data_IF_881435278238
#
_entry.id   IF_881435278238
#
_cell.length_a   1.000
_cell.length_b   1.000
_cell.length_c   1.000
_cell.angle_alpha   90.00
_cell.angle_beta   90.00
_cell.angle_gamma   90.00
#
_symmetry.space_group_name_H-M   'P 1'
#
loop_
_entity.id
_entity.type
_entity.pdbx_description
1 polymer ?
#
# COMPACT_ATOMS: atom_id res chain seq x y z
N UNK A 1 -3.13 -6.71 -45.60
CA UNK A 1 -1.96 -6.11 -45.18
C UNK A 1 -0.90 -7.45 -43.73
N UNK A 2 -0.07 -7.70 -44.86
CA UNK A 2 1.20 -8.78 -43.78
C UNK A 2 1.61 -8.35 -42.65
N UNK A 3 1.21 -8.77 -41.45
CA UNK A 3 1.40 -8.49 -39.98
C UNK A 3 3.31 -8.55 -40.11
N UNK A 4 4.32 -7.83 -39.54
CA UNK A 4 5.40 -7.12 -39.48
C UNK A 4 5.72 -8.46 -38.18
N UNK A 5 7.25 -9.31 -39.05
CA UNK A 5 7.35 -10.35 -37.81
C UNK A 5 8.56 -9.69 -37.54
N UNK A 6 9.19 -10.16 -36.38
CA UNK A 6 10.31 -9.59 -35.66
C UNK A 6 11.47 -9.93 -35.94
N UNK A 7 12.87 -9.33 -35.77
CA UNK A 7 14.24 -9.96 -36.07
C UNK A 7 14.42 -11.45 -36.24
N UNK A 8 13.65 -11.64 -35.27
CA UNK A 8 13.69 -13.83 -35.73
C UNK A 8 12.79 -13.95 -36.81
N UNK A 9 12.11 -13.28 -37.47
CA UNK A 9 10.77 -13.88 -38.11
C UNK A 9 10.37 -14.50 -37.46
N UNK A 10 9.69 -14.76 -36.16
CA UNK A 10 8.50 -15.11 -35.94
C UNK A 10 7.23 -13.76 -36.12
N UNK A 11 5.86 -14.71 -35.90
CA UNK A 11 4.98 -13.89 -35.94
C UNK A 11 4.82 -12.96 -34.30
N UNK A 12 4.53 -11.43 -34.32
CA UNK A 12 4.17 -10.87 -33.43
C UNK A 12 2.84 -10.87 -32.45
N UNK A 13 2.84 -11.37 -31.10
CA UNK A 13 1.80 -11.41 -30.45
C UNK A 13 1.08 -10.13 -31.10
N UNK A 14 -0.32 -10.26 -31.34
CA UNK A 14 -1.32 -9.65 -31.67
C UNK A 14 -2.00 -8.82 -30.32
N UNK A 15 -1.75 -7.36 -30.99
CA UNK A 15 -2.45 -6.49 -29.74
C UNK A 15 -3.89 -7.27 -29.34
N UNK A 16 -3.73 -6.83 -28.07
CA UNK A 16 -5.25 -7.05 -27.39
C UNK A 16 -6.40 -6.21 -27.64
N UNK A 17 -7.34 -6.80 -28.18
CA UNK A 17 -8.50 -5.83 -28.97
C UNK A 17 -9.06 -5.14 -26.90
N UNK A 18 -9.00 -4.25 -27.04
CA UNK A 18 -9.32 -3.03 -26.01
C UNK A 18 -11.00 -2.87 -26.30
N UNK A 19 -11.99 -3.80 -25.80
CA UNK A 19 -13.68 -3.73 -26.46
C UNK A 19 -13.95 -2.41 -25.89
N UNK A 20 -14.36 -1.81 -26.12
CA UNK A 20 -15.27 -0.50 -26.15
C UNK A 20 -16.29 -0.91 -25.15
N UNK A 21 -16.30 -0.54 -23.67
CA UNK A 21 -17.25 -0.83 -22.86
C UNK A 21 -18.57 0.40 -23.37
N UNK A 22 -19.44 -0.61 -23.72
CA UNK A 22 -20.44 0.22 -24.18
C UNK A 22 -21.21 1.24 -23.04
N UNK A 23 -21.37 2.42 -22.59
CA UNK A 23 -21.92 3.23 -22.27
C UNK A 23 -23.74 2.83 -22.27
N UNK A 24 -24.45 1.53 -21.48
CA UNK A 24 -26.13 2.34 -21.55
C UNK A 24 -26.47 2.85 -20.50
N UNK A 25 -27.12 4.12 -20.40
CA UNK A 25 -27.70 4.86 -19.48
C UNK A 25 -29.24 4.71 -19.29
N UNK A 26 -29.43 5.14 -18.04
CA UNK A 26 -30.55 5.23 -17.48
C UNK A 26 -31.85 4.57 -16.70
N UNK A 27 -32.21 4.46 -15.38
CA UNK A 27 -33.25 4.66 -14.88
C UNK A 27 -33.22 4.26 -13.46
N UNK A 28 -33.84 5.47 -12.71
CA UNK A 28 -34.05 5.34 -10.84
C UNK A 28 -33.40 6.65 -10.15
N UNK A 29 -34.11 8.02 -10.30
CA UNK A 29 -33.80 8.21 -8.75
C UNK A 29 -34.39 8.12 -7.46
N UNK A 30 -33.63 8.70 -6.75
CA UNK A 30 -34.47 9.60 -5.66
C UNK A 30 -33.20 10.40 -4.87
N UNK A 31 -33.78 11.39 -4.87
CA UNK A 31 -32.51 12.60 -4.12
C UNK A 31 -32.08 12.57 -2.55
N UNK A 32 -31.58 13.15 -2.25
CA UNK A 32 -30.00 13.00 -1.07
C UNK A 32 -30.46 12.81 0.42
N UNK A 33 -30.04 11.72 0.59
CA UNK A 33 -29.77 11.23 2.25
C UNK A 33 -28.56 11.70 2.21
N UNK A 34 -28.41 13.00 2.69
CA UNK A 34 -26.97 13.44 3.35
C UNK A 34 -27.30 12.61 4.71
N UNK A 35 -26.61 10.82 4.67
CA UNK A 35 -25.89 10.65 5.32
C UNK A 35 -24.46 11.35 5.67
N UNK A 36 -24.88 11.92 6.89
CA UNK A 36 -23.48 12.64 7.48
C UNK A 36 -23.17 11.10 7.85
N UNK A 37 -22.02 11.01 6.81
CA UNK A 37 -21.61 9.00 7.10
C UNK A 37 -20.50 9.47 8.46
N UNK A 38 -20.73 8.77 9.30
CA UNK A 38 -19.53 8.98 10.77
C UNK A 38 -18.23 8.95 9.78
N UNK A 39 -17.68 10.14 10.02
CA UNK A 39 -16.00 10.09 9.59
C UNK A 39 -15.58 9.15 10.63
N UNK A 40 -15.93 7.91 11.05
CA UNK A 40 -15.21 6.68 11.24
C UNK A 40 -14.14 6.16 10.37
N UNK A 41 -12.80 6.47 10.22
CA UNK A 41 -11.63 6.10 9.80
C UNK A 41 -12.41 4.49 9.03
N UNK A 42 -12.70 4.23 8.35
CA UNK A 42 -13.03 2.66 7.32
C UNK A 42 -11.75 2.13 7.81
N UNK A 43 -10.66 2.67 8.04
CA UNK A 43 -9.22 1.58 7.98
C UNK A 43 -9.06 0.88 8.78
N UNK A 44 -9.32 -0.28 8.68
CA UNK A 44 -9.47 -1.66 9.75
C UNK A 44 -7.80 -1.28 10.39
N UNK A 45 -7.33 -1.06 12.00
CA UNK A 45 -5.68 -1.34 12.51
C UNK A 45 -5.08 -1.79 11.74
N UNK A 46 -3.93 -1.59 11.16
CA UNK A 46 -3.09 -2.29 10.28
C UNK A 46 -2.72 -3.38 11.33
N UNK A 47 -2.59 -4.89 10.67
CA UNK A 47 -3.03 -6.01 11.75
C UNK A 47 -1.82 -5.94 12.07
N UNK A 48 -0.98 -5.48 11.92
CA UNK A 48 0.66 -5.61 12.99
C UNK A 48 0.87 -4.08 13.64
N UNK A 49 0.33 -2.97 13.82
CA UNK A 49 -0.36 -2.60 14.58
C UNK A 49 -0.71 -2.68 16.15
N UNK A 50 -0.80 -3.91 16.20
CA UNK A 50 -1.35 -4.10 17.82
C UNK A 50 -0.40 -3.82 19.02
N UNK A 51 -0.91 -2.94 19.38
CA UNK A 51 -0.97 -2.02 20.62
C UNK A 51 0.32 -2.80 21.38
N UNK A 52 1.27 -2.05 21.48
CA UNK A 52 2.57 -1.85 22.61
C UNK A 52 3.97 -0.92 22.26
N UNK A 53 2.87 0.26 22.79
CA UNK A 53 3.65 1.21 23.02
C UNK A 53 4.49 1.59 24.03
N UNK A 54 5.39 1.34 24.79
CA UNK A 54 6.70 1.48 25.90
C UNK A 54 7.23 2.64 25.78
N UNK A 55 6.52 3.18 26.74
CA UNK A 55 7.36 4.73 26.92
C UNK A 55 9.01 4.12 27.96
N UNK A 56 9.52 5.01 26.97
CA UNK A 56 11.37 4.56 28.18
C UNK A 56 11.65 5.62 28.24
N UNK A 57 12.93 5.97 29.08
CA UNK A 57 13.37 7.10 29.63
C UNK A 57 14.85 7.00 29.25
N UNK A 58 15.13 7.98 28.42
CA UNK A 58 16.90 7.78 28.41
C UNK A 58 17.41 8.61 27.69
N UNK A 59 18.66 9.58 28.32
CA UNK A 59 19.30 10.50 28.59
C UNK A 59 18.75 11.78 28.52
N UNK A 60 17.51 11.84 29.45
CA UNK A 60 16.10 13.07 30.22
C UNK A 60 15.29 12.64 29.41
N UNK A 61 15.18 12.23 28.03
CA UNK A 61 14.37 12.44 27.10
C UNK A 61 13.37 11.53 26.87
N UNK A 62 12.34 10.98 27.12
CA UNK A 62 11.11 10.67 26.99
C UNK A 62 10.64 10.14 25.25
N UNK A 63 10.84 8.59 25.09
CA UNK A 63 11.07 7.81 23.73
C UNK A 63 9.54 6.96 24.11
N UNK A 64 9.20 6.99 22.49
CA UNK A 64 8.48 5.88 22.43
C UNK A 64 8.58 4.84 21.79
N UNK A 65 8.97 3.46 22.70
CA UNK A 65 9.31 2.34 21.60
C UNK A 65 8.57 1.79 20.35
N UNK A 66 8.42 1.30 19.99
CA UNK A 66 7.86 0.14 18.74
C UNK A 66 8.39 -1.16 19.26
N UNK A 67 6.86 -2.54 18.78
CA UNK A 67 7.20 -3.48 19.30
C UNK A 67 8.37 -4.20 18.38
N UNK A 68 8.94 -4.69 18.91
CA UNK A 68 10.47 -5.83 17.85
C UNK A 68 10.11 -6.31 16.91
N UNK A 69 8.77 -6.88 16.53
CA UNK A 69 8.25 -7.92 15.86
C UNK A 69 7.42 -6.76 14.63
N UNK A 70 7.47 -5.94 14.99
CA UNK A 70 6.27 -4.55 13.88
C UNK A 70 7.42 -4.50 12.71
N UNK A 71 6.96 -5.00 11.62
CA UNK A 71 7.29 -5.35 10.16
C UNK A 71 7.62 -3.66 9.57
N UNK A 72 8.00 -3.12 10.04
CA UNK A 72 8.33 -1.48 9.49
C UNK A 72 8.94 -1.14 8.34
N UNK A 73 9.87 -2.26 7.63
CA UNK A 73 10.49 -2.10 6.24
C UNK A 73 9.92 -3.03 5.07
N UNK A 74 8.95 -3.92 5.83
CA UNK A 74 7.72 -4.51 4.39
C UNK A 74 6.24 -4.33 4.44
N UNK A 75 5.67 -3.26 5.38
CA UNK A 75 4.66 -3.14 5.62
C UNK A 75 4.42 -1.56 4.67
N UNK A 76 3.67 -1.50 3.84
CA UNK A 76 3.46 -0.19 2.98
C UNK A 76 2.90 0.77 3.64
N UNK A 77 3.68 1.81 3.69
CA UNK A 77 3.31 3.12 4.19
C UNK A 77 2.15 3.76 3.98
N UNK A 78 1.44 3.78 2.41
CA UNK A 78 0.48 3.92 1.63
C UNK A 78 -1.11 3.35 1.97
N UNK A 79 -0.71 1.61 1.86
CA UNK A 79 -2.22 1.16 2.06
C UNK A 79 -2.17 -0.09 3.13
N UNK A 80 -0.66 -0.49 3.57
CA UNK A 80 -0.66 -1.31 5.15
C UNK A 80 -0.63 -2.41 4.32
N UNK A 81 -0.54 -3.08 2.92
CA UNK A 81 0.06 -4.39 2.62
C UNK A 81 1.44 -4.20 3.33
N UNK A 82 1.48 -5.74 3.75
CA UNK A 82 2.61 -6.35 4.20
C UNK A 82 3.44 -7.32 3.04
N UNK A 83 4.36 -7.48 2.87
CA UNK A 83 5.35 -8.31 2.28
C UNK A 83 5.29 -9.85 3.06
N UNK A 84 5.08 -10.86 2.04
CA UNK A 84 5.21 -12.12 2.69
C UNK A 84 6.25 -12.42 2.83
N UNK A 85 6.95 -13.58 3.45
CA UNK A 85 8.32 -14.23 3.62
C UNK A 85 8.70 -14.11 2.74
N UNK A 86 8.26 -14.45 1.45
CA UNK A 86 9.05 -14.97 0.13
C UNK A 86 9.37 -13.40 -0.14
N UNK A 87 9.10 -12.96 -0.13
CA UNK A 87 9.39 -11.16 -0.75
C UNK A 87 10.34 -10.30 -0.03
N UNK A 88 10.67 -10.88 1.23
CA UNK A 88 11.78 -9.97 2.12
C UNK A 88 12.62 -9.32 1.33
N UNK A 89 12.30 -8.30 1.36
CA UNK A 89 13.83 -7.30 0.59
C UNK A 89 15.17 -7.74 1.53
N UNK A 90 15.83 -7.64 0.64
CA UNK A 90 17.57 -8.05 1.12
C UNK A 90 17.97 -6.57 1.68
N UNK A 91 18.76 -6.61 2.45
CA UNK A 91 19.61 -5.02 3.34
C UNK A 91 20.02 -3.98 1.88
N UNK A 92 20.53 -5.01 0.73
CA UNK A 92 21.07 -4.40 -0.48
C UNK A 92 19.57 -3.67 -0.87
N UNK A 93 18.64 -4.08 -1.06
CA UNK A 93 17.39 -3.63 -1.78
C UNK A 93 16.93 -2.17 -0.77
N UNK A 94 17.86 -0.56 -1.36
CA UNK A 94 16.81 0.44 -0.82
C UNK A 94 15.70 0.81 -1.52
N UNK A 95 15.19 0.28 -2.57
CA UNK A 95 13.86 0.71 -2.97
C UNK A 95 12.63 -0.66 -3.16
N UNK A 96 11.63 0.09 -1.42
CA UNK A 96 10.14 -0.55 -1.25
C UNK A 96 9.35 -0.08 -2.86
N UNK A 97 8.85 -1.58 -2.67
CA UNK A 97 7.75 -2.09 -3.79
C UNK A 97 6.84 -2.13 -3.75
N UNK A 98 5.74 -1.77 -3.28
CA UNK A 98 4.41 -2.33 -3.03
C UNK A 98 3.83 -3.39 -4.20
N UNK A 99 3.18 -4.72 -3.98
CA UNK A 99 3.07 -5.19 -4.85
C UNK A 99 1.34 -5.03 -4.89
N UNK A 100 0.83 -4.51 -4.08
CA UNK A 100 -0.36 -4.20 -3.98
C UNK A 100 -1.51 -3.25 -4.59
N UNK A 101 -0.46 -1.71 -4.52
CA UNK A 101 -1.06 -0.61 -4.59
C UNK A 101 -0.08 0.37 -5.31
N UNK A 102 1.03 -0.47 -5.88
CA UNK A 102 2.16 -0.34 -7.00
C UNK A 102 3.29 0.78 -6.15
N UNK A 103 2.80 1.15 -4.68
CA UNK A 103 3.65 2.38 -4.18
C UNK A 103 4.95 2.34 -4.25
N UNK A 104 5.99 3.20 -4.53
CA UNK A 104 7.44 2.74 -4.83
C UNK A 104 7.83 3.96 -4.02
N UNK A 105 9.08 3.94 -3.05
CA UNK A 105 9.72 4.64 -2.10
C UNK A 105 10.97 4.17 -1.83
N UNK A 106 11.93 4.85 -1.44
CA UNK A 106 13.44 4.48 -0.37
C UNK A 106 12.08 3.70 0.84
N UNK A 107 13.33 2.31 0.79
CA UNK A 107 13.09 1.59 1.95
C UNK A 107 12.93 2.34 3.66
N UNK A 108 14.01 2.91 3.56
CA UNK A 108 13.87 3.79 5.10
C UNK A 108 12.98 4.99 5.35
N UNK A 109 12.61 5.68 4.08
CA UNK A 109 11.75 6.34 4.22
C UNK A 109 10.15 5.70 3.88
N UNK A 110 9.88 4.50 3.75
CA UNK A 110 8.81 3.49 4.23
C UNK A 110 9.14 3.38 5.37
N UNK A 111 9.93 2.87 5.94
CA UNK A 111 9.71 2.75 7.33
C UNK A 111 9.96 3.41 8.46
N UNK A 112 10.34 4.97 8.20
CA UNK A 112 9.97 5.90 8.77
C UNK A 112 8.68 6.57 8.97
N UNK A 113 7.31 6.43 7.82
CA UNK A 113 6.36 6.79 7.83
C UNK A 113 5.03 5.67 8.40
N UNK A 114 5.94 4.21 8.13
CA UNK A 114 5.18 3.10 8.78
C UNK A 114 5.49 3.22 10.46
N UNK A 115 6.69 3.89 11.23
CA UNK A 115 7.27 4.14 12.56
C UNK A 115 5.92 5.02 12.87
N UNK A 116 6.01 6.23 12.22
CA UNK A 116 5.05 7.87 12.36
C UNK A 116 3.90 6.89 12.49
N UNK A 117 3.02 6.45 11.75
CA UNK A 117 1.81 5.65 11.95
C UNK A 117 1.48 4.93 12.91
N UNK A 118 2.45 4.01 13.15
CA UNK A 118 2.35 3.32 14.32
C UNK A 118 2.53 4.33 15.80
N UNK A 119 2.99 5.45 15.65
CA UNK A 119 2.83 6.06 17.24
C UNK A 119 1.81 7.10 17.23
N UNK A 120 1.28 7.84 15.68
CA UNK A 120 0.11 8.57 15.79
C UNK A 120 -0.99 7.57 15.79
N UNK A 121 -0.94 6.25 15.28
CA UNK A 121 -2.71 5.42 15.66
C UNK A 121 -2.97 5.10 16.84
N UNK A 122 -2.25 6.07 18.05
CA UNK A 122 -3.35 6.29 19.64
C UNK A 122 -4.46 7.57 19.15
N UNK A 123 -5.64 6.88 18.19
CA UNK A 123 -6.99 7.56 18.76
C UNK A 123 -7.76 6.43 18.96
#
# INVERSE_FOLDING_TARGET
MPRGRDAQGDPLPGRPRVGRRRQDARRGGQGPRLAIGAVGCRREPRRDAAAGRLQVRLGGQTHLKADRLFASTQTCSRCGARKESGEKLTLSERTFRCATCGHVADRDDNASQNLRHYMVAAC
#
